data_IF_982767907027
#
_entry.id   IF_982767907027
#
_cell.length_a   1.000
_cell.length_b   1.000
_cell.length_c   1.000
_cell.angle_alpha   90.00
_cell.angle_beta   90.00
_cell.angle_gamma   90.00
#
_symmetry.space_group_name_H-M   'P 1'
#
loop_
_entity.id
_entity.type
_entity.pdbx_description
1 polymer ?
#
# COMPACT_ATOMS: atom_id res chain seq x y z
N UNK A 1 -9.77 -2.78 10.06
CA UNK A 1 -8.66 -4.10 9.18
C UNK A 1 -7.39 -3.02 8.80
N UNK A 2 -6.65 -3.86 9.44
CA UNK A 2 -5.03 -3.33 9.41
C UNK A 2 -4.41 -3.99 8.19
N UNK A 3 -4.55 -3.69 7.22
CA UNK A 3 -4.22 -4.30 5.81
C UNK A 3 -2.81 -4.34 5.55
N UNK A 4 -2.19 -5.84 6.09
CA UNK A 4 -0.71 -5.82 5.40
C UNK A 4 0.00 -5.59 4.27
N UNK A 5 0.97 -4.99 4.23
CA UNK A 5 1.87 -4.40 2.82
C UNK A 5 1.79 -5.87 2.04
N UNK A 6 2.13 -7.00 2.61
CA UNK A 6 1.95 -7.90 1.72
C UNK A 6 0.29 -8.29 1.09
N UNK A 7 -0.93 -7.98 1.88
CA UNK A 7 -2.36 -8.04 1.14
C UNK A 7 -2.12 -7.06 0.21
N UNK A 8 -1.61 -5.72 0.72
CA UNK A 8 -2.39 -4.55 -0.63
C UNK A 8 -1.03 -4.69 -2.08
N UNK A 9 0.01 -5.54 -1.68
CA UNK A 9 0.79 -6.26 -2.81
C UNK A 9 0.23 -7.92 -3.83
N UNK A 10 -0.88 -8.17 -2.91
CA UNK A 10 -1.86 -9.07 -3.77
C UNK A 10 -2.96 -8.27 -4.52
N UNK A 11 -3.59 -7.47 -3.95
CA UNK A 11 -5.01 -6.67 -4.23
C UNK A 11 -4.94 -5.60 -5.49
N UNK A 12 -3.34 -5.56 -5.81
CA UNK A 12 -2.33 -4.83 -6.89
C UNK A 12 -3.13 -5.37 -8.35
N UNK A 13 -2.85 -6.67 -8.19
CA UNK A 13 -3.64 -7.59 -9.52
C UNK A 13 -4.63 -7.72 -9.41
N UNK A 14 -5.43 -7.27 -8.34
CA UNK A 14 -7.11 -7.64 -8.83
C UNK A 14 -7.94 -7.00 -9.87
N UNK A 15 -8.81 -7.59 -10.23
CA UNK A 15 -9.35 -7.32 -11.68
C UNK A 15 -10.65 -5.64 -11.36
N UNK A 16 -10.80 -5.76 -9.96
CA UNK A 16 -11.38 -4.49 -9.54
C UNK A 16 -10.30 -3.24 -9.63
N UNK A 17 -11.02 -2.16 -10.32
CA UNK A 17 -9.88 -0.60 -10.51
C UNK A 17 -9.78 -0.32 -8.86
N UNK A 18 -11.38 -0.37 -8.14
CA UNK A 18 -11.28 0.45 -6.92
C UNK A 18 -10.25 -0.27 -5.88
N UNK A 19 -9.80 -1.53 -6.17
CA UNK A 19 -9.01 -2.70 -5.06
C UNK A 19 -7.03 -2.24 -5.30
N UNK A 20 -7.50 -2.06 -6.56
CA UNK A 20 -6.07 -1.64 -7.58
C UNK A 20 -5.31 -0.16 -6.79
N UNK A 21 -6.64 0.81 -6.71
CA UNK A 21 -6.07 1.94 -6.21
C UNK A 21 -6.09 1.98 -5.33
N UNK A 22 -6.88 1.32 -4.29
CA UNK A 22 -6.51 1.62 -2.63
C UNK A 22 -5.06 0.68 -2.58
N UNK A 23 -4.26 -0.10 -2.98
CA UNK A 23 -3.63 -1.14 -2.87
C UNK A 23 -2.30 -0.05 -2.91
N UNK A 24 -2.59 0.23 -4.40
CA UNK A 24 -1.12 1.26 -4.59
C UNK A 24 -1.37 2.85 -3.50
N UNK A 25 -2.74 3.22 -2.98
CA UNK A 25 -2.03 4.21 -1.94
C UNK A 25 -1.40 3.60 -0.98
N UNK A 26 -2.17 2.06 -0.09
CA UNK A 26 -1.76 1.96 0.68
C UNK A 26 0.25 1.45 0.85
N UNK A 27 0.33 1.08 -0.68
CA UNK A 27 2.23 1.01 -0.83
C UNK A 27 2.83 2.06 -0.64
N UNK A 28 2.25 2.95 -1.71
CA UNK A 28 3.04 4.53 -1.53
C UNK A 28 3.01 5.57 0.11
N UNK A 29 1.87 5.57 1.01
CA UNK A 29 1.90 5.72 2.26
C UNK A 29 2.83 5.04 3.08
N UNK A 30 2.38 3.90 2.68
CA UNK A 30 3.96 2.73 3.78
C UNK A 30 5.17 3.08 3.17
N UNK A 31 5.87 3.13 1.99
CA UNK A 31 6.74 3.66 1.41
C UNK A 31 6.94 5.15 2.10
N UNK A 32 6.48 6.42 1.82
CA UNK A 32 6.63 7.42 2.54
C UNK A 32 6.79 7.77 4.30
N UNK A 33 6.05 6.75 4.96
CA UNK A 33 6.16 6.54 6.55
C UNK A 33 7.53 6.34 6.81
N UNK A 34 7.60 5.24 5.80
CA UNK A 34 9.10 4.57 5.83
C UNK A 34 10.68 5.68 5.28
N UNK A 35 10.18 6.26 4.49
CA UNK A 35 11.64 7.83 4.28
C UNK A 35 11.66 8.70 5.50
N UNK A 36 9.90 8.69 5.94
CA UNK A 36 9.99 9.81 7.18
C UNK A 36 10.70 9.44 8.64
N UNK A 37 10.67 7.61 8.16
CA UNK A 37 11.46 7.54 9.80
C UNK A 37 13.00 6.97 9.15
N UNK A 38 13.23 7.21 8.40
CA UNK A 38 15.11 7.28 7.94
C UNK A 38 15.94 8.19 7.98
N UNK A 39 14.62 9.61 8.23
CA UNK A 39 15.30 10.40 8.30
C UNK A 39 15.16 11.50 9.31
N UNK A 40 14.58 10.42 10.66
CA UNK A 40 14.31 11.61 11.93
C UNK A 40 15.42 10.54 12.97
#
# INVERSE_FOLDING_TARGET
>A
MKESLGAAYRQLHSPNIKTRKRAKKIIQDYKRNQKAKLSA
#
